data_IF_466719865337
#
_entry.id   IF_466719865337
#
_cell.length_a   1.000
_cell.length_b   1.000
_cell.length_c   1.000
_cell.angle_alpha   90.00
_cell.angle_beta   90.00
_cell.angle_gamma   90.00
#
_symmetry.space_group_name_H-M   'P 1'
#
loop_
_entity.id
_entity.type
_entity.pdbx_description
1 polymer ?
#
# COMPACT_ATOMS: atom_id res chain seq x y z
N UNK A 1 60.43 26.97 17.38
CA UNK A 1 60.41 27.14 18.40
C UNK A 1 58.99 26.70 18.52
N UNK A 2 58.27 25.52 19.11
CA UNK A 2 58.97 24.75 20.77
C UNK A 2 58.41 23.51 19.89
N UNK A 3 59.41 22.52 19.96
CA UNK A 3 59.39 21.37 21.22
C UNK A 3 58.50 20.86 21.96
N UNK A 4 58.22 19.50 21.96
CA UNK A 4 58.18 18.21 22.79
C UNK A 4 57.97 16.84 22.61
N UNK A 5 58.83 16.18 22.02
CA UNK A 5 59.41 14.75 23.31
C UNK A 5 58.62 14.05 23.17
N UNK A 6 58.75 12.50 23.39
CA UNK A 6 59.95 11.61 23.10
C UNK A 6 59.14 10.06 23.09
N UNK A 7 59.47 8.88 22.12
CA UNK A 7 60.42 7.96 22.53
C UNK A 7 59.90 6.59 22.22
N UNK A 8 60.63 6.13 21.42
CA UNK A 8 61.14 4.72 21.01
C UNK A 8 60.32 3.11 21.55
N UNK A 9 60.61 2.41 20.53
CA UNK A 9 60.94 1.63 20.26
C UNK A 9 60.39 0.03 20.59
N UNK A 10 60.03 -0.30 19.27
CA UNK A 10 59.87 -2.30 19.28
C UNK A 10 60.50 -3.11 20.38
N UNK A 11 59.77 -4.50 20.41
CA UNK A 11 60.66 -5.36 20.52
C UNK A 11 59.56 -6.54 20.31
N UNK A 12 59.54 -8.07 19.86
CA UNK A 12 58.24 -8.68 19.08
C UNK A 12 58.96 -10.15 20.03
N UNK A 13 58.37 -10.56 19.93
CA UNK A 13 58.88 -12.75 20.39
C UNK A 13 58.83 -12.90 21.92
N UNK A 14 58.13 -14.11 22.43
CA UNK A 14 58.46 -14.92 21.57
C UNK A 14 56.90 -16.22 23.05
N UNK A 15 56.90 -17.53 21.98
CA UNK A 15 55.79 -18.17 22.77
C UNK A 15 56.53 -19.20 23.93
N UNK A 16 55.57 -19.32 24.86
CA UNK A 16 55.82 -20.58 25.74
C UNK A 16 54.30 -21.91 25.91
N UNK A 17 54.67 -22.57 25.34
CA UNK A 17 54.25 -24.06 25.84
C UNK A 17 54.17 -24.59 27.04
N UNK A 18 53.20 -25.11 27.70
CA UNK A 18 53.13 -26.22 28.84
C UNK A 18 52.64 -27.43 28.46
N UNK A 19 53.63 -28.45 28.56
CA UNK A 19 52.93 -29.62 28.87
C UNK A 19 52.71 -30.29 30.14
N UNK A 20 52.42 -31.31 30.35
CA UNK A 20 52.49 -32.07 31.53
C UNK A 20 51.23 -33.24 31.49
N UNK A 21 51.81 -34.88 30.73
CA UNK A 21 51.01 -35.93 31.69
C UNK A 21 50.64 -36.27 32.69
N UNK A 22 49.23 -37.18 32.81
CA UNK A 22 49.38 -38.34 33.28
C UNK A 22 48.60 -39.49 33.68
N UNK A 23 48.83 -40.75 33.79
CA UNK A 23 48.95 -41.95 33.02
C UNK A 23 47.64 -42.79 33.72
N UNK A 24 47.51 -43.59 33.16
CA UNK A 24 46.38 -44.94 33.28
C UNK A 24 46.24 -46.08 34.91
N UNK A 25 45.00 -46.43 34.88
CA UNK A 25 45.18 -47.68 35.69
C UNK A 25 44.73 -47.93 37.24
N UNK A 26 43.75 -48.59 37.85
CA UNK A 26 42.52 -50.02 37.46
C UNK A 26 41.52 -50.32 38.67
N UNK A 27 40.71 -50.75 37.51
CA UNK A 27 39.39 -51.41 38.49
C UNK A 27 38.92 -51.44 39.51
N UNK A 28 37.52 -51.75 39.79
CA UNK A 28 36.98 -52.98 40.27
C UNK A 28 35.61 -52.96 40.76
N UNK A 29 34.53 -53.34 41.04
CA UNK A 29 32.95 -53.74 41.52
C UNK A 29 32.01 -53.58 41.07
N UNK A 30 31.28 -53.85 40.85
CA UNK A 30 29.77 -54.07 41.39
C UNK A 30 28.55 -52.85 41.13
N UNK A 31 27.36 -53.20 40.24
CA UNK A 31 26.44 -53.48 40.00
C UNK A 31 25.23 -52.63 41.11
N UNK A 32 24.72 -51.79 40.39
CA UNK A 32 23.32 -51.39 40.65
C UNK A 32 22.01 -51.15 39.62
N UNK A 33 21.23 -52.18 39.22
CA UNK A 33 20.68 -51.59 38.20
C UNK A 33 19.33 -51.09 38.52
N UNK A 34 19.40 -50.03 38.35
CA UNK A 34 17.94 -48.67 38.75
C UNK A 34 17.44 -48.74 36.94
N UNK A 35 16.57 -49.08 36.94
CA UNK A 35 15.45 -48.47 35.73
C UNK A 35 14.97 -47.06 35.76
N UNK A 36 15.75 -46.11 35.09
CA UNK A 36 14.89 -44.88 34.97
C UNK A 36 14.42 -44.77 33.44
N UNK A 37 12.68 -45.04 34.49
CA UNK A 37 11.63 -44.65 33.43
C UNK A 37 12.20 -43.02 32.58
N UNK A 38 13.09 -43.15 31.62
CA UNK A 38 13.35 -41.58 30.85
C UNK A 38 12.02 -41.29 30.19
N UNK A 39 10.76 -40.80 30.90
CA UNK A 39 9.83 -39.94 30.74
C UNK A 39 10.45 -39.05 29.18
N UNK A 40 10.51 -39.24 28.08
CA UNK A 40 11.21 -38.35 27.07
C UNK A 40 9.66 -37.25 27.38
N UNK A 41 9.97 -36.08 27.08
CA UNK A 41 8.74 -35.58 26.60
C UNK A 41 8.54 -35.47 25.74
N UNK A 42 7.34 -35.87 25.22
CA UNK A 42 7.23 -36.17 23.70
C UNK A 42 6.16 -34.47 23.76
N UNK A 43 7.65 -33.54 23.04
CA UNK A 43 6.68 -32.53 22.77
C UNK A 43 6.12 -33.12 21.30
N UNK A 44 5.14 -32.66 21.79
CA UNK A 44 3.64 -32.73 20.86
C UNK A 44 3.86 -31.52 19.86
N UNK A 45 4.75 -31.55 18.77
CA UNK A 45 4.24 -29.91 17.98
C UNK A 45 3.19 -30.45 17.59
N UNK A 46 2.27 -30.42 18.16
CA UNK A 46 0.95 -29.40 17.77
C UNK A 46 1.55 -28.38 16.85
N UNK A 47 1.95 -28.70 15.58
CA UNK A 47 1.93 -27.33 14.49
C UNK A 47 0.02 -27.26 14.34
N UNK A 48 0.51 -25.79 14.97
CA UNK A 48 -0.92 -25.15 14.94
C UNK A 48 -1.03 -24.84 13.53
N UNK A 49 -2.02 -25.80 12.39
CA UNK A 49 -2.42 -25.69 11.56
C UNK A 49 -3.36 -24.43 11.81
N UNK A 50 -2.85 -23.69 11.57
CA UNK A 50 -3.66 -22.11 11.80
C UNK A 50 -3.24 -22.26 10.12
N UNK A 51 -3.67 -22.94 9.08
CA UNK A 51 -3.98 -22.79 7.83
C UNK A 51 -5.25 -21.71 7.93
N UNK A 52 -5.19 -20.51 8.32
CA UNK A 52 -6.48 -19.87 7.94
C UNK A 52 -6.08 -19.10 6.49
N UNK A 53 -6.06 -20.10 5.55
CA UNK A 53 -5.66 -19.51 4.05
C UNK A 53 -6.52 -18.55 3.81
N UNK A 54 -6.16 -16.99 3.69
CA UNK A 54 -6.90 -15.70 3.30
C UNK A 54 -7.85 -16.67 2.47
N UNK A 55 -9.18 -16.44 1.80
CA UNK A 55 -9.53 -16.64 0.81
C UNK A 55 -9.55 -15.77 -0.26
N UNK A 56 -8.67 -16.34 -1.33
CA UNK A 56 -7.50 -15.52 -2.17
C UNK A 56 -8.90 -15.25 -3.31
N UNK A 57 -9.48 -13.95 -2.55
CA UNK A 57 -10.75 -13.46 -3.09
C UNK A 57 -9.74 -12.14 -4.56
N UNK A 58 -9.25 -12.93 -5.51
CA UNK A 58 -8.70 -12.57 -6.50
C UNK A 58 -9.35 -12.33 -7.47
N UNK A 59 -9.78 -10.87 -8.84
CA UNK A 59 -10.62 -11.73 -9.75
C UNK A 59 -9.25 -11.79 -11.39
N UNK A 60 -9.64 -12.59 -11.63
CA UNK A 60 -9.39 -12.80 -12.97
C UNK A 60 -9.37 -11.61 -13.64
N UNK A 61 -8.34 -10.44 -14.34
CA UNK A 61 -8.93 -9.47 -15.56
C UNK A 61 -8.25 -10.91 -16.97
N UNK A 62 -9.08 -10.38 -17.47
CA UNK A 62 -8.60 -11.57 -19.06
C UNK A 62 -7.56 -10.70 -20.05
N UNK A 63 -6.34 -11.23 -20.37
CA UNK A 63 -5.32 -10.82 -21.50
C UNK A 63 -6.21 -10.22 -22.31
N UNK A 64 -5.55 -8.68 -22.82
CA UNK A 64 -5.98 -8.08 -24.51
C UNK A 64 -5.97 -7.28 -24.37
N UNK A 65 -5.88 -5.96 -25.53
CA UNK A 65 -6.09 -5.04 -25.47
C UNK A 65 -7.18 -3.80 -24.46
N UNK A 66 -6.77 -2.96 -23.89
CA UNK A 66 -7.75 -1.75 -23.43
C UNK A 66 -7.24 -0.40 -23.61
N UNK A 67 -8.46 0.65 -23.64
CA UNK A 67 -7.90 1.83 -23.92
C UNK A 67 -7.01 2.94 -22.48
N UNK A 68 -5.97 2.70 -22.76
CA UNK A 68 -5.69 3.46 -21.20
C UNK A 68 -5.32 4.91 -21.01
N UNK A 69 -5.84 5.79 -20.08
CA UNK A 69 -5.78 6.67 -20.33
C UNK A 69 -6.79 7.91 -20.99
N UNK A 70 -6.67 9.35 -20.64
CA UNK A 70 -7.89 9.92 -21.51
C UNK A 70 -7.66 10.63 -22.94
N UNK A 71 -8.85 10.74 -23.33
CA UNK A 71 -8.62 11.41 -25.00
C UNK A 71 -7.87 12.80 -25.11
N UNK A 72 -6.91 13.13 -26.04
CA UNK A 72 -6.45 14.19 -26.16
C UNK A 72 -7.61 15.44 -26.04
N UNK A 73 -7.29 16.24 -25.51
CA UNK A 73 -8.18 17.23 -24.70
C UNK A 73 -9.27 17.26 -24.04
N UNK A 74 -9.75 16.09 -23.84
CA UNK A 74 -10.44 15.54 -23.19
C UNK A 74 -10.54 15.62 -21.20
N UNK A 75 -11.67 15.52 -20.94
CA UNK A 75 -11.64 15.90 -19.49
C UNK A 75 -10.28 15.43 -18.36
N UNK A 76 -9.59 16.16 -18.00
CA UNK A 76 -8.58 15.04 -17.22
C UNK A 76 -7.26 16.58 -17.02
N UNK A 77 -6.20 16.09 -16.28
CA UNK A 77 -4.73 16.33 -16.09
C UNK A 77 -4.26 16.01 -17.44
N UNK A 78 -3.48 16.86 -18.05
CA UNK A 78 -2.27 16.42 -19.19
C UNK A 78 -1.60 15.01 -19.03
N UNK A 79 -1.49 14.61 -17.59
CA UNK A 79 -0.29 13.12 -17.82
C UNK A 79 -1.32 12.22 -17.85
N UNK A 80 -2.88 12.44 -18.07
CA UNK A 80 -3.64 11.15 -18.54
C UNK A 80 -3.43 11.06 -19.88
N UNK A 81 -2.99 11.94 -20.70
CA UNK A 81 -2.98 11.88 -21.75
C UNK A 81 -1.57 11.75 -22.76
N UNK A 82 -1.31 10.77 -23.64
CA UNK A 82 -2.50 10.65 -24.46
C UNK A 82 -3.23 9.19 -23.87
N UNK A 83 -4.58 8.94 -25.01
CA UNK A 83 -5.48 7.58 -24.73
C UNK A 83 -4.77 6.95 -25.24
N UNK A 84 -4.26 5.30 -25.53
CA UNK A 84 -2.79 4.88 -25.93
C UNK A 84 -3.86 3.15 -26.02
N UNK A 85 -4.28 2.22 -26.91
CA UNK A 85 -4.27 1.17 -27.01
C UNK A 85 -3.40 0.16 -26.34
N UNK A 86 -3.41 -0.37 -25.32
CA UNK A 86 -2.33 -0.79 -24.25
C UNK A 86 -2.99 -2.44 -24.11
N UNK A 87 -1.91 -3.43 -24.80
CA UNK A 87 -1.96 -4.94 -23.95
C UNK A 87 -1.79 -4.95 -22.86
N UNK A 88 -2.56 -5.99 -22.06
CA UNK A 88 -1.75 -6.74 -21.04
C UNK A 88 -1.83 -8.17 -21.28
N UNK A 89 -1.13 -8.77 -20.40
CA UNK A 89 -1.02 -10.15 -20.05
C UNK A 89 -2.67 -10.68 -19.07
N UNK A 90 -2.97 -12.01 -19.30
CA UNK A 90 -3.63 -11.76 -17.58
C UNK A 90 -3.13 -11.54 -16.55
N UNK A 91 -3.86 -11.53 -15.27
CA UNK A 91 -3.54 -10.81 -13.86
C UNK A 91 -4.78 -11.13 -13.25
N UNK A 92 -4.27 -11.74 -11.92
CA UNK A 92 -5.24 -11.58 -10.65
C UNK A 92 -4.96 -10.27 -10.20
N UNK A 93 -6.16 -10.00 -9.52
CA UNK A 93 -6.28 -8.57 -8.66
C UNK A 93 -7.05 -9.03 -7.29
N UNK A 94 -6.79 -8.45 -6.72
CA UNK A 94 -7.49 -8.20 -5.11
C UNK A 94 -8.91 -7.82 -5.77
N UNK A 95 -10.29 -8.45 -5.27
CA UNK A 95 -11.84 -7.92 -5.47
C UNK A 95 -11.85 -6.61 -4.67
N UNK A 96 -11.46 -6.91 -2.90
CA UNK A 96 -10.86 -5.56 -2.43
C UNK A 96 -10.09 -4.94 -2.58
N UNK A 97 -10.33 -3.79 -1.20
CA UNK A 97 -9.07 -2.97 -0.56
C UNK A 97 -8.63 -4.22 0.35
N UNK A 98 -6.93 -3.99 0.99
CA UNK A 98 -6.32 -4.52 1.90
C UNK A 98 -7.44 -4.06 2.86
N UNK A 99 -7.82 -4.75 3.97
CA UNK A 99 -8.58 -4.26 5.15
C UNK A 99 -7.80 -4.56 7.08
N UNK A 100 -8.10 -3.74 7.01
CA UNK A 100 -6.98 -3.69 8.62
C UNK A 100 -7.38 -4.91 9.22
N UNK A 101 -8.21 -5.72 9.36
CA UNK A 101 -8.01 -6.76 9.82
C UNK A 101 -6.69 -7.93 8.95
N UNK A 102 -6.80 -7.76 7.47
CA UNK A 102 -5.91 -8.69 6.82
C UNK A 102 -4.09 -7.91 6.92
N UNK A 103 -4.21 -6.71 7.39
CA UNK A 103 -2.90 -5.89 7.59
C UNK A 103 -2.45 -6.37 9.14
N UNK A 104 -3.14 -6.22 9.96
CA UNK A 104 -3.11 -6.67 11.02
C UNK A 104 -2.82 -8.22 11.65
N UNK A 105 -3.10 -9.30 10.94
CA UNK A 105 -2.07 -10.31 10.62
C UNK A 105 -0.81 -10.26 10.08
N UNK A 106 -0.78 -9.76 9.49
CA UNK A 106 0.56 -9.56 8.81
C UNK A 106 1.28 -8.74 9.90
N UNK A 107 0.88 -7.55 10.40
CA UNK A 107 1.83 -6.62 12.08
C UNK A 107 2.32 -8.16 12.07
N UNK A 108 1.32 -8.76 13.15
CA UNK A 108 1.24 -10.04 14.23
C UNK A 108 2.29 -10.75 14.16
N UNK A 109 2.05 -11.58 12.37
CA UNK A 109 2.67 -12.35 12.12
C UNK A 109 4.52 -12.02 11.69
N UNK A 110 4.65 -11.07 11.42
CA UNK A 110 6.30 -10.67 10.91
C UNK A 110 6.72 -9.57 11.77
N UNK A 111 6.00 -8.83 12.78
CA UNK A 111 6.65 -7.50 13.61
C UNK A 111 6.98 -6.41 12.30
N UNK A 112 6.10 -6.28 11.14
CA UNK A 112 5.67 -4.99 10.63
C UNK A 112 5.47 -3.89 11.77
N UNK A 113 6.41 -2.82 10.89
CA UNK A 113 5.57 -1.26 11.79
C UNK A 113 4.07 -1.34 11.08
N UNK A 114 3.41 -0.99 12.64
CA UNK A 114 2.01 -0.44 11.94
C UNK A 114 2.15 0.59 11.33
N UNK A 115 0.85 0.94 10.95
CA UNK A 115 0.10 2.20 10.23
C UNK A 115 0.29 3.45 11.18
N UNK A 116 1.08 4.00 10.60
CA UNK A 116 1.52 5.46 11.62
C UNK A 116 1.18 6.52 10.49
N UNK A 117 0.70 7.82 11.13
CA UNK A 117 0.73 9.11 10.97
C UNK A 117 2.21 8.88 9.57
N UNK A 118 2.65 10.05 9.05
CA UNK A 118 3.93 10.06 8.02
C UNK A 118 4.02 11.91 9.28
N UNK A 119 5.00 12.11 9.72
CA UNK A 119 5.52 13.61 8.90
C UNK A 119 5.90 13.81 8.16
N UNK A 120 5.15 15.30 7.18
CA UNK A 120 4.85 16.11 5.85
C UNK A 120 6.25 14.99 5.09
N UNK A 121 6.56 14.46 4.18
CA UNK A 121 6.83 14.50 3.39
C UNK A 121 7.36 15.57 2.69
N UNK A 122 8.41 15.75 2.63
CA UNK A 122 9.22 17.26 1.44
C UNK A 122 7.96 17.52 0.93
N UNK A 123 7.95 18.24 0.86
CA UNK A 123 6.86 19.63 -0.58
C UNK A 123 7.48 19.26 -1.99
N UNK A 124 7.52 18.51 -2.52
CA UNK A 124 7.73 18.68 -3.89
C UNK A 124 6.47 19.28 -4.74
N UNK A 125 6.74 20.48 -4.17
CA UNK A 125 5.87 21.69 -4.97
C UNK A 125 6.04 22.15 -6.50
N UNK A 126 7.15 21.78 -6.66
CA UNK A 126 7.51 21.59 -8.63
C UNK A 126 6.52 20.62 -9.15
N UNK A 127 6.94 19.68 -8.37
CA UNK A 127 5.54 18.37 -9.32
C UNK A 127 4.20 18.85 -9.45
N UNK A 128 3.91 19.56 -8.32
CA UNK A 128 2.26 20.12 -8.17
C UNK A 128 1.70 20.88 -9.09
N UNK A 129 2.77 21.81 -9.69
CA UNK A 129 2.46 22.71 -10.76
C UNK A 129 2.72 21.89 -12.09
N UNK A 130 3.85 20.85 -12.02
CA UNK A 130 3.85 20.50 -13.25
C UNK A 130 2.61 19.35 -13.87
N UNK A 131 2.32 18.76 -12.63
CA UNK A 131 1.16 17.83 -13.16
C UNK A 131 -0.81 18.90 -12.96
N UNK A 132 -0.78 19.68 -12.56
CA UNK A 132 -2.19 19.85 -12.12
C UNK A 132 -3.10 19.77 -11.45
N UNK A 133 -2.25 18.80 -10.44
CA UNK A 133 -3.70 17.79 -8.98
C UNK A 133 -3.97 18.94 -8.25
N UNK A 134 -5.57 18.71 -8.25
CA UNK A 134 -6.02 19.77 -7.91
C UNK A 134 -6.52 19.36 -6.32
N UNK A 135 -6.28 18.49 -5.61
CA UNK A 135 -6.03 18.23 -4.49
C UNK A 135 -4.64 18.63 -3.71
N UNK A 136 -4.29 18.74 -2.61
CA UNK A 136 -3.02 19.31 -2.29
C UNK A 136 -2.73 18.02 -1.94
N UNK A 137 -0.71 17.77 -1.95
CA UNK A 137 -0.11 16.42 -2.05
C UNK A 137 0.03 16.52 0.08
N UNK A 138 -0.60 17.27 0.87
CA UNK A 138 -1.67 16.93 2.55
C UNK A 138 -2.30 16.66 2.85
N UNK A 139 -2.84 15.85 2.32
CA UNK A 139 -4.12 15.23 3.40
C UNK A 139 -3.81 14.66 4.51
N UNK A 140 -4.02 15.65 5.51
CA UNK A 140 -3.96 15.02 6.52
C UNK A 140 -5.51 15.91 7.22
N UNK A 141 -6.33 14.04 7.89
CA UNK A 141 -5.89 14.35 8.89
C UNK A 141 -4.99 13.23 9.70
N UNK A 142 -4.28 13.91 10.81
CA UNK A 142 -2.95 12.83 11.21
C UNK A 142 -3.59 11.98 12.02
N UNK A 143 -5.00 11.35 11.89
CA UNK A 143 -5.46 10.33 12.76
C UNK A 143 -4.68 8.76 12.47
N UNK A 144 -4.09 7.82 12.32
CA UNK A 144 -4.19 6.57 12.24
C UNK A 144 -5.20 6.00 12.92
N UNK A 145 -5.86 5.02 12.03
CA UNK A 145 -7.16 4.38 13.42
C UNK A 145 -6.31 3.02 13.31
N UNK A 146 -5.16 3.26 14.08
CA UNK A 146 -4.52 1.99 14.98
C UNK A 146 -3.88 2.63 15.90
N UNK A 147 -4.05 2.16 17.24
CA UNK A 147 -3.72 2.19 18.36
C UNK A 147 -2.64 1.02 18.87
N UNK A 148 -1.46 1.04 19.52
CA UNK A 148 -0.80 -0.26 20.30
C UNK A 148 -0.68 -1.35 19.23
N UNK A 149 -0.20 -1.14 18.18
CA UNK A 149 0.01 -2.04 17.15
C UNK A 149 -1.14 -2.68 16.44
N UNK A 150 -2.59 -2.43 17.02
CA UNK A 150 -3.79 -2.97 16.67
C UNK A 150 -4.62 -2.19 16.17
N UNK A 151 -5.52 -2.69 14.88
CA UNK A 151 -6.78 -1.42 14.09
C UNK A 151 -7.51 -1.19 15.52
N UNK A 152 -8.11 0.03 15.83
CA UNK A 152 -9.57 0.06 17.22
C UNK A 152 -10.37 -0.88 16.60
N UNK A 153 -11.31 -0.97 17.72
CA UNK A 153 -12.50 -1.84 17.39
C UNK A 153 -13.38 -1.25 16.25
N UNK A 154 -13.99 -2.49 16.00
CA UNK A 154 -14.87 -2.37 14.74
C UNK A 154 -14.47 -1.56 13.46
N UNK A 155 -13.30 -1.35 12.73
CA UNK A 155 -12.73 -1.27 12.11
C UNK A 155 -12.30 -2.21 11.00
N UNK A 156 -12.57 -3.13 11.44
CA UNK A 156 -11.62 -4.83 10.77
C UNK A 156 -12.05 -4.77 9.61
N UNK A 157 -12.96 -4.44 9.05
CA UNK A 157 -13.69 -4.55 7.67
C UNK A 157 -13.25 -3.21 6.40
N UNK A 158 -12.53 -2.25 7.06
CA UNK A 158 -12.56 -0.83 6.40
C UNK A 158 -10.61 -0.90 5.88
N UNK A 159 -10.65 -0.80 4.76
CA UNK A 159 -9.47 -0.70 4.17
C UNK A 159 -8.13 0.14 5.23
N UNK A 160 -7.10 -0.51 5.26
CA UNK A 160 -5.86 0.12 5.92
C UNK A 160 -5.30 1.39 4.95
N UNK A 161 -5.40 2.39 5.97
CA UNK A 161 -4.67 3.49 5.44
C UNK A 161 -3.14 3.92 6.14
N UNK A 162 -2.95 5.36 5.92
CA UNK A 162 -1.65 5.42 6.81
C UNK A 162 -0.07 4.11 6.23
N UNK A 163 -0.25 3.44 5.27
CA UNK A 163 0.80 2.45 4.68
C UNK A 163 1.35 2.98 3.52
N UNK A 164 2.79 3.24 3.74
CA UNK A 164 3.58 3.61 2.55
C UNK A 164 3.50 2.80 1.06
N UNK A 165 4.37 3.08 0.58
CA UNK A 165 4.50 2.17 -0.70
C UNK A 165 5.42 0.89 -0.12
N UNK A 166 6.49 1.56 0.35
CA UNK A 166 7.08 0.07 1.12
C UNK A 166 6.67 -0.72 1.81
N UNK A 167 5.67 -0.28 2.86
CA UNK A 167 4.40 -0.93 3.59
C UNK A 167 3.59 -1.87 2.58
N UNK A 168 3.31 -1.56 1.50
CA UNK A 168 2.21 -2.05 0.63
C UNK A 168 2.67 -3.23 -0.51
N UNK A 169 4.42 -2.54 -0.53
CA UNK A 169 4.99 -3.82 -1.05
C UNK A 169 5.42 -5.32 -0.50
N UNK A 170 5.93 -4.78 1.06
CA UNK A 170 6.15 -5.90 1.93
C UNK A 170 4.59 -6.52 2.51
N UNK A 171 3.85 -6.06 2.44
CA UNK A 171 2.40 -6.91 2.34
C UNK A 171 1.69 -7.83 1.41
N UNK A 172 1.81 -7.27 0.01
CA UNK A 172 1.36 -7.90 -1.04
C UNK A 172 2.82 -8.98 -1.03
N UNK A 173 4.13 -8.89 -0.78
CA UNK A 173 4.99 -9.99 -0.80
C UNK A 173 5.05 -10.69 0.18
N UNK A 174 4.39 -10.79 1.22
CA UNK A 174 4.52 -11.38 2.38
C UNK A 174 3.04 -12.76 2.03
N UNK A 175 2.09 -12.48 0.75
CA UNK A 175 0.83 -13.29 0.37
C UNK A 175 1.33 -13.69 -0.86
N UNK A 176 2.52 -14.12 -0.88
CA UNK A 176 2.84 -14.26 -2.25
C UNK A 176 2.24 -13.37 -3.33
N UNK A 177 2.38 -12.29 -3.70
CA UNK A 177 1.91 -11.46 -4.18
C UNK A 177 2.52 -10.32 -4.84
N UNK A 178 2.03 -9.00 -5.82
CA UNK A 178 2.39 -7.78 -5.39
C UNK A 178 1.30 -7.25 -5.87
N UNK A 179 1.97 -5.55 -6.31
CA UNK A 179 1.32 -4.47 -6.44
C UNK A 179 1.06 -4.40 -7.93
N UNK A 180 -0.19 -4.20 -8.33
CA UNK A 180 -0.49 -4.06 -9.28
C UNK A 180 0.35 -3.07 -10.47
N UNK A 181 0.59 -3.24 -11.72
CA UNK A 181 1.22 -2.12 -12.34
C UNK A 181 0.12 -0.61 -12.34
N UNK A 182 0.34 0.21 -12.96
CA UNK A 182 -0.74 1.72 -12.83
C UNK A 182 -1.78 0.99 -14.43
N UNK A 183 -1.25 0.44 -15.71
CA UNK A 183 -1.97 -0.02 -16.33
C UNK A 183 -2.77 -1.30 -15.91
N UNK A 184 -2.70 -2.11 -15.23
CA UNK A 184 -2.99 -3.68 -14.67
C UNK A 184 -4.32 -3.03 -13.86
N UNK A 185 -3.87 -1.70 -12.75
CA UNK A 185 -4.90 -1.07 -12.02
C UNK A 185 -6.23 -0.08 -12.71
N UNK A 186 -5.63 0.29 -14.29
CA UNK A 186 -6.38 0.94 -14.92
C UNK A 186 -7.38 0.11 -15.70
N UNK A 187 -6.93 -0.87 -16.02
CA UNK A 187 -7.88 -2.03 -16.98
C UNK A 187 -8.48 -2.64 -15.67
N UNK A 188 -8.16 -2.96 -15.06
CA UNK A 188 -9.32 -3.63 -13.68
C UNK A 188 -10.31 -2.96 -13.47
N UNK A 189 -9.89 -1.43 -12.86
CA UNK A 189 -11.04 -0.36 -13.02
C UNK A 189 -12.12 -0.32 -14.38
N UNK A 190 -11.96 -0.19 -15.60
CA UNK A 190 -12.18 0.62 -16.37
C UNK A 190 -12.94 -0.48 -17.47
N UNK A 191 -11.94 -1.46 -17.56
CA UNK A 191 -12.56 -2.62 -18.84
C UNK A 191 -11.62 -1.83 -19.60
N UNK A 192 -12.42 -2.61 -21.22
CA UNK A 192 -11.82 -2.04 -22.45
C UNK A 192 -12.75 -1.05 -23.10
N UNK A 193 -13.63 -0.28 -22.88
CA UNK A 193 -14.70 0.83 -23.45
C UNK A 193 -14.58 1.88 -22.75
N UNK A 194 -13.36 2.10 -22.27
CA UNK A 194 -12.67 3.90 -22.15
C UNK A 194 -13.95 4.37 -20.96
N UNK A 195 -14.50 3.30 -20.34
CA UNK A 195 -15.47 4.36 -19.74
C UNK A 195 -15.08 5.18 -18.78
N UNK A 196 -15.23 6.49 -17.96
CA UNK A 196 -15.16 7.66 -17.00
C UNK A 196 -14.98 7.12 -15.59
N UNK A 197 -16.14 6.18 -14.98
CA UNK A 197 -15.74 5.09 -13.87
C UNK A 197 -16.20 3.88 -13.60
N UNK A 198 -15.82 3.00 -12.81
CA UNK A 198 -15.98 1.62 -12.77
C UNK A 198 -17.45 1.35 -13.45
N UNK A 199 -18.25 1.95 -13.03
CA UNK A 199 -19.91 1.84 -13.16
C UNK A 199 -20.00 2.33 -14.90
N UNK A 200 -19.22 3.26 -15.05
CA UNK A 200 -20.28 3.56 -16.55
C UNK A 200 -19.12 5.30 -16.53
N UNK A 201 -20.38 6.04 -17.58
CA UNK A 201 -20.08 7.09 -18.04
C UNK A 201 -20.53 8.33 -17.18
N UNK A 202 -22.02 8.36 -16.34
CA UNK A 202 -22.65 9.19 -15.56
C UNK A 202 -21.86 8.66 -14.17
N UNK A 203 -21.45 10.36 -13.64
CA UNK A 203 -21.49 10.35 -12.24
C UNK A 203 -22.76 10.44 -11.31
N UNK A 204 -22.33 9.49 -10.15
CA UNK A 204 -23.38 9.07 -9.17
C UNK A 204 -22.67 9.66 -7.57
N UNK A 205 -23.11 10.35 -6.86
CA UNK A 205 -22.45 10.64 -5.88
C UNK A 205 -23.07 9.54 -4.76
N UNK A 206 -23.57 8.31 -5.03
CA UNK A 206 -23.82 7.74 -4.40
C UNK A 206 -23.20 6.11 -4.68
N UNK A 207 -22.41 6.27 -5.57
CA UNK A 207 -21.84 5.05 -6.00
C UNK A 207 -19.97 4.88 -5.71
N UNK A 208 -19.39 6.12 -4.52
CA UNK A 208 -18.03 6.24 -4.11
C UNK A 208 -18.42 6.92 -2.74
N UNK A 209 -17.63 6.43 -2.31
CA UNK A 209 -16.78 6.59 -1.24
C UNK A 209 -16.26 8.28 -1.27
N UNK A 210 -16.50 9.53 -1.40
CA UNK A 210 -15.97 10.65 -1.66
C UNK A 210 -16.43 11.83 -1.13
N UNK A 211 -15.78 12.94 -1.20
CA UNK A 211 -15.98 14.49 -0.42
C UNK A 211 -17.67 14.26 -0.92
N UNK A 212 -17.78 14.16 -2.25
CA UNK A 212 -19.48 13.92 -2.91
C UNK A 212 -20.49 13.15 -1.98
N UNK A 213 -19.94 12.52 -1.91
CA UNK A 213 -20.74 11.22 -0.79
C UNK A 213 -21.56 12.07 0.34
N UNK A 214 -20.11 12.14 1.28
CA UNK A 214 -20.38 13.09 2.50
C UNK A 214 -20.81 14.28 2.64
N UNK A 215 -20.65 15.17 1.35
CA UNK A 215 -21.74 16.72 1.04
C UNK A 215 -23.27 16.11 0.54
N UNK A 216 -23.47 15.10 0.06
CA UNK A 216 -24.71 14.69 -0.48
C UNK A 216 -24.96 15.74 -1.46
N UNK A 217 -24.10 15.93 -2.44
CA UNK A 217 -23.47 16.98 -3.77
C UNK A 217 -22.67 16.54 -4.06
N UNK A 218 -22.38 17.40 -5.35
CA UNK A 218 -21.60 16.99 -6.16
C UNK A 218 -20.65 18.24 -5.66
N UNK A 219 -18.98 17.75 -5.60
CA UNK A 219 -18.23 18.55 -5.04
C UNK A 219 -17.13 18.82 -6.07
N UNK A 220 -16.94 19.53 -6.79
CA UNK A 220 -15.58 19.90 -7.22
C UNK A 220 -14.80 20.71 -6.61
N UNK A 221 -13.26 20.58 -6.92
CA UNK A 221 -11.91 21.29 -6.62
C UNK A 221 -11.14 21.85 -7.50
N UNK A 222 -11.19 23.41 -7.60
CA UNK A 222 -10.67 24.07 -9.09
C UNK A 222 -8.61 24.31 -8.44
N UNK A 223 -9.12 23.66 -7.19
CA UNK A 223 -7.47 24.49 -6.75
C UNK A 223 -7.29 24.07 -5.35
N UNK A 224 -6.15 23.94 -4.09
CA UNK A 224 -6.12 22.91 -3.14
C UNK A 224 -6.44 24.49 -2.34
N UNK A 225 -6.80 25.52 -2.26
CA UNK A 225 -7.32 26.36 -1.88
C UNK A 225 -8.81 25.91 -1.38
N UNK A 226 -9.63 25.57 -2.45
CA UNK A 226 -10.85 24.65 -2.06
C UNK A 226 -11.11 23.67 -1.38
N UNK A 227 -10.01 22.93 -1.63
CA UNK A 227 -9.92 21.56 -0.77
C UNK A 227 -9.61 22.07 0.80
N UNK A 228 -9.04 23.04 0.91
CA UNK A 228 -8.71 23.66 1.98
C UNK A 228 -9.75 24.07 3.06
N UNK A 229 -10.40 25.26 2.31
CA UNK A 229 -11.23 25.19 2.72
C UNK A 229 -12.72 24.48 3.04
N UNK A 230 -12.95 23.27 1.94
CA UNK A 230 -13.76 22.22 2.36
C UNK A 230 -13.32 21.41 3.99
N UNK A 231 -12.10 20.92 3.54
CA UNK A 231 -11.51 20.11 4.05
C UNK A 231 -10.93 20.20 5.53
N UNK A 232 -10.33 21.54 5.81
CA UNK A 232 -9.66 22.17 7.24
C UNK A 232 -10.77 23.01 7.79
N UNK A 233 -11.25 23.99 6.97
CA UNK A 233 -12.59 25.53 7.41
C UNK A 233 -13.45 25.10 7.43
N UNK A 234 -14.48 24.29 6.75
CA UNK A 234 -15.05 24.35 6.19
C UNK A 234 -16.38 22.61 6.37
N UNK A 235 -17.51 22.72 5.55
CA UNK A 235 -18.42 21.71 5.66
C UNK A 235 -17.72 20.37 6.16
N UNK A 236 -16.38 19.94 4.77
CA UNK A 236 -15.89 18.70 5.26
C UNK A 236 -14.91 18.37 6.27
N UNK A 237 -14.96 19.87 7.09
CA UNK A 237 -14.17 19.58 8.49
C UNK A 237 -14.77 19.40 9.60
N UNK A 238 -16.11 19.98 9.34
CA UNK A 238 -17.53 19.50 10.57
C UNK A 238 -17.65 17.93 10.27
N UNK A 239 -17.74 17.55 8.81
CA UNK A 239 -18.63 16.28 8.86
C UNK A 239 -17.47 15.49 8.87
N UNK A 240 -15.60 15.44 8.83
CA UNK A 240 -15.45 14.74 9.78
C UNK A 240 -15.22 14.60 11.20
N UNK A 241 -14.92 15.54 11.82
CA UNK A 241 -15.25 15.71 13.34
C UNK A 241 -16.61 15.09 13.90
N UNK A 242 -17.71 15.08 12.74
CA UNK A 242 -18.96 14.43 13.40
C UNK A 242 -19.57 13.02 12.70
N UNK A 243 -18.62 12.50 11.78
CA UNK A 243 -18.99 10.87 11.24
C UNK A 243 -17.48 10.58 10.91
N UNK A 244 -16.03 11.17 11.29
CA UNK A 244 -15.42 10.48 11.23
C UNK A 244 -14.72 9.29 11.95
N UNK A 245 -14.16 8.24 11.71
CA UNK A 245 -13.36 7.26 12.82
C UNK A 245 -12.40 8.11 13.37
N UNK A 246 -12.63 8.11 14.72
CA UNK A 246 -11.37 8.61 15.68
C UNK A 246 -11.47 10.24 15.63
N UNK A 247 -12.80 10.74 14.58
CA UNK A 247 -12.77 12.36 14.55
C UNK A 247 -12.55 13.07 13.36
N UNK A 248 -11.94 11.94 12.69
CA UNK A 248 -11.47 12.58 11.33
C UNK A 248 -11.24 11.47 9.70
N UNK A 249 -11.48 10.30 9.59
CA UNK A 249 -11.18 9.57 9.31
C UNK A 249 -12.53 9.25 8.40
N UNK A 250 -12.89 9.08 7.12
CA UNK A 250 -14.00 8.63 6.66
C UNK A 250 -13.79 7.87 5.61
N UNK A 251 -13.01 6.59 6.05
CA UNK A 251 -13.19 5.13 4.87
C UNK A 251 -14.22 4.71 5.86
N UNK A 252 -14.77 3.79 4.69
CA UNK A 252 -16.11 3.62 4.86
C UNK A 252 -15.59 1.17 4.62
N UNK A 253 -16.26 0.54 5.16
CA UNK A 253 -15.79 -1.04 4.51
C UNK A 253 -16.19 -1.23 3.45
N UNK A 254 -15.10 -2.05 3.00
CA UNK A 254 -15.00 -2.63 1.63
C UNK A 254 -16.21 -3.15 1.07
N UNK A 255 -16.33 -2.77 -0.19
CA UNK A 255 -18.05 -3.10 -0.65
C UNK A 255 -19.29 -2.41 -0.38
N UNK A 256 -19.44 -1.41 0.21
CA UNK A 256 -20.31 -0.60 0.94
C UNK A 256 -20.84 -0.10 -0.36
N UNK A 257 -20.60 0.01 -1.23
CA UNK A 257 -21.08 0.31 -2.81
C UNK A 257 -21.59 -0.87 -3.82
N UNK A 258 -22.32 -1.95 -4.23
CA UNK A 258 -22.36 -2.54 -4.52
C UNK A 258 -22.51 -2.46 -6.00
N UNK A 259 -23.19 -2.17 -6.22
CA UNK A 259 -23.79 -1.00 -7.73
C UNK A 259 -22.32 -0.33 -7.96
N UNK A 260 -21.33 -0.37 -7.66
CA UNK A 260 -19.80 0.56 -8.20
C UNK A 260 -19.09 -0.25 -8.83
N UNK A 261 -19.11 -1.83 -8.61
CA UNK A 261 -18.23 -2.76 -9.15
C UNK A 261 -17.61 -2.18 -10.60
N UNK A 262 -16.53 -2.64 -10.65
CA UNK A 262 -15.77 -2.61 -11.93
C UNK A 262 -16.73 -3.84 -13.03
N UNK A 263 -16.28 -3.43 -14.33
CA UNK A 263 -16.61 -4.67 -15.13
C UNK A 263 -16.11 -5.97 -14.60
N UNK A 264 -15.22 -6.15 -14.24
CA UNK A 264 -14.54 -7.20 -13.69
C UNK A 264 -14.48 -8.30 -12.33
N UNK A 265 -16.03 -6.67 -11.75
CA UNK A 265 -16.31 -7.05 -9.94
C UNK A 265 -15.37 -6.95 -9.19
N UNK A 266 -14.54 -5.92 -9.24
CA UNK A 266 -13.75 -5.14 -8.45
C UNK A 266 -14.43 -4.48 -7.84
N UNK A 267 -14.54 -4.19 -5.52
CA UNK A 267 -15.18 -3.25 -5.57
C UNK A 267 -14.41 -1.94 -5.26
N UNK A 268 -14.70 -0.73 -4.98
CA UNK A 268 -14.37 0.67 -4.14
C UNK A 268 -12.93 0.85 -5.47
N UNK A 269 -13.13 0.84 -6.82
CA UNK A 269 -12.20 1.24 -7.89
C UNK A 269 -12.43 2.86 -7.89
N UNK A 270 -13.23 3.25 -6.92
CA UNK A 270 -12.99 4.90 -7.36
C UNK A 270 -13.77 5.19 -6.01
N UNK A 271 -12.53 5.90 -5.54
CA UNK A 271 -13.02 6.75 -4.03
C UNK A 271 -12.50 5.30 -2.96
N UNK A 272 -13.48 5.71 -1.97
CA UNK A 272 -12.72 5.25 -0.24
C UNK A 272 -11.30 5.46 -0.09
N UNK A 273 -10.23 4.57 -0.86
CA UNK A 273 -8.84 4.96 -0.43
C UNK A 273 -8.43 5.29 -1.77
N UNK A 274 -7.45 5.94 -2.42
CA UNK A 274 -6.71 6.00 -3.00
C UNK A 274 -5.48 4.68 -2.86
N UNK A 275 -5.00 3.98 -4.24
CA UNK A 275 -4.56 2.44 -4.35
C UNK A 275 -2.56 2.50 -4.95
N UNK A 276 -2.07 1.98 -4.23
CA UNK A 276 -0.50 2.53 -4.18
C UNK A 276 -0.66 1.42 -5.55
N UNK A 277 0.42 1.65 -6.69
CA UNK A 277 0.45 0.93 -7.87
C UNK A 277 2.05 0.89 -7.79
N UNK A 278 2.50 -0.12 -8.71
CA UNK A 278 4.02 -0.53 -8.50
C UNK A 278 4.86 0.86 -9.28
N UNK A 279 4.16 1.25 -10.15
CA UNK A 279 5.13 2.37 -11.23
C UNK A 279 5.64 3.24 -10.72
N UNK A 280 6.78 3.83 -11.05
CA UNK A 280 7.30 5.00 -10.68
C UNK A 280 6.05 6.58 -11.70
N UNK A 281 6.05 7.31 -11.04
CA UNK A 281 5.01 8.21 -11.78
C UNK A 281 6.28 9.36 -12.71
N UNK A 282 5.26 9.28 -13.90
CA UNK A 282 5.73 10.09 -14.24
C UNK A 282 5.23 10.73 -15.31
N UNK A 283 4.91 12.32 -15.41
CA UNK A 283 3.22 12.81 -15.99
C UNK A 283 3.75 12.44 -17.73
N UNK A 284 4.71 12.02 -18.12
CA UNK A 284 4.72 12.18 -19.41
C UNK A 284 5.06 10.74 -20.08
N UNK A 285 5.11 9.79 -18.88
CA UNK A 285 4.99 8.43 -19.50
C UNK A 285 4.11 7.76 -20.56
N UNK A 286 2.91 8.71 -20.29
CA UNK A 286 1.79 8.31 -21.49
C UNK A 286 2.50 7.99 -22.98
N UNK A 287 3.25 9.27 -23.42
CA UNK A 287 3.36 9.34 -24.30
C UNK A 287 4.81 8.49 -25.53
N UNK A 288 5.12 8.24 -24.60
CA UNK A 288 6.41 6.99 -25.19
C UNK A 288 6.37 5.63 -24.65
N UNK A 289 5.95 5.62 -23.46
CA UNK A 289 5.79 3.96 -22.66
C UNK A 289 5.09 2.97 -23.62
N UNK A 290 5.65 1.81 -23.40
CA UNK A 290 5.67 0.39 -24.27
C UNK A 290 4.27 0.23 -24.59
N UNK A 291 3.65 -0.58 -24.91
CA UNK A 291 1.73 -0.95 -25.38
C UNK A 291 1.65 -2.02 -25.20
N UNK A 292 2.85 -2.87 -24.22
CA UNK A 292 2.45 -4.17 -24.19
C UNK A 292 2.98 -4.28 -22.64
N UNK A 293 2.15 -4.94 -21.69
CA UNK A 293 2.78 -5.02 -20.31
C UNK A 293 3.68 -3.86 -20.01
N UNK A 294 3.13 -2.53 -19.80
CA UNK A 294 4.17 -1.36 -19.48
C UNK A 294 4.53 -1.76 -17.71
N UNK A 295 5.33 -1.52 -17.64
CA UNK A 295 5.78 -1.43 -16.33
C UNK A 295 6.00 -0.52 -15.55
N UNK A 296 6.25 0.68 -16.34
CA UNK A 296 6.14 2.66 -15.83
C UNK A 296 7.89 2.21 -16.46
N UNK A 297 8.37 3.72 -16.03
CA UNK A 297 9.66 4.12 -15.89
C UNK A 297 10.70 3.31 -14.74
N UNK A 298 11.70 2.95 -15.59
CA UNK A 298 12.84 1.94 -14.92
C UNK A 298 12.92 2.83 -13.35
N UNK A 299 12.74 4.05 -13.00
CA UNK A 299 13.33 5.01 -12.25
C UNK A 299 12.20 6.26 -12.08
N UNK A 300 11.93 6.48 -10.73
CA UNK A 300 11.79 7.88 -10.65
C UNK A 300 12.02 8.26 -9.19
N UNK A 301 11.74 9.51 -9.03
CA UNK A 301 11.09 10.35 -7.11
C UNK A 301 10.14 10.11 -6.59
N UNK A 302 8.77 9.50 -7.49
CA UNK A 302 7.56 9.45 -6.98
C UNK A 302 6.96 8.55 -7.36
N UNK A 303 5.91 7.62 -6.68
CA UNK A 303 5.09 6.23 -6.56
C UNK A 303 3.75 6.83 -7.60
N UNK A 304 3.10 5.73 -8.47
CA UNK A 304 1.78 6.49 -8.68
C UNK A 304 0.79 5.75 -7.81
N UNK A 305 -0.10 6.37 -7.63
CA UNK A 305 -1.37 5.88 -6.98
C UNK A 305 -2.85 6.03 -7.90
N UNK A 306 -3.66 4.93 -7.76
CA UNK A 306 -5.03 5.30 -8.74
C UNK A 306 -6.08 5.17 -7.73
N UNK A 307 -7.29 5.89 -8.52
CA UNK A 307 -8.67 5.38 -7.91
C UNK A 307 -9.73 6.87 -6.98
N UNK A 308 -8.28 7.65 -6.63
CA UNK A 308 -8.77 8.77 -5.85
C UNK A 308 -9.55 7.71 -4.27
N UNK A 309 -9.95 8.90 -3.28
CA UNK A 309 -10.66 8.61 -1.64
C UNK A 309 -11.50 9.55 -1.52
N UNK A 310 -12.05 9.04 -0.10
CA UNK A 310 -12.97 9.85 0.16
C UNK A 310 -12.80 11.29 0.32
N UNK A 311 -11.20 11.44 0.03
CA UNK A 311 -10.94 13.38 0.57
C UNK A 311 -11.34 13.67 -1.11
N UNK A 312 -10.95 13.36 -1.82
CA UNK A 312 -11.23 13.64 -3.55
C UNK A 312 -12.63 13.60 -3.83
N UNK A 313 -12.53 15.11 -5.09
CA UNK A 313 -14.12 15.43 -5.29
C UNK A 313 -14.45 14.16 -6.89
N UNK A 314 -15.52 14.18 -7.28
CA UNK A 314 -15.95 13.23 -8.70
C UNK A 314 -14.76 12.97 -9.77
N UNK A 315 -13.97 14.18 -9.97
CA UNK A 315 -13.23 14.22 -11.41
C UNK A 315 -11.87 13.88 -10.70
N UNK A 316 -11.08 13.27 -9.57
CA UNK A 316 -10.13 12.32 -9.17
C UNK A 316 -10.44 10.94 -8.89
N UNK A 317 -11.85 10.57 -9.10
CA UNK A 317 -12.05 9.29 -8.81
C UNK A 317 -12.22 8.70 -10.86
N UNK A 318 -12.21 9.38 -11.38
CA UNK A 318 -12.59 8.78 -12.76
C UNK A 318 -11.27 7.29 -12.90
N UNK A 319 -11.24 6.76 -13.71
CA UNK A 319 -10.70 5.15 -13.80
C UNK A 319 -9.04 6.11 -14.67
N UNK A 320 -9.02 6.85 -15.34
CA UNK A 320 -7.82 7.44 -15.40
C UNK A 320 -7.22 8.29 -14.79
N UNK A 321 -7.66 8.89 -13.87
CA UNK A 321 -6.83 9.65 -12.75
C UNK A 321 -5.99 9.06 -12.39
N UNK A 322 -4.84 9.94 -11.92
CA UNK A 322 -3.64 9.37 -12.02
C UNK A 322 -2.97 10.21 -10.65
N UNK A 323 -2.56 9.61 -9.79
CA UNK A 323 -1.75 10.90 -8.31
C UNK A 323 -0.73 10.01 -7.90
N UNK A 324 -0.11 10.38 -7.45
CA UNK A 324 1.02 10.44 -6.55
C UNK A 324 1.51 10.73 -5.31
N UNK A 325 3.12 9.72 -4.53
CA UNK A 325 3.59 10.23 -3.79
C UNK A 325 5.25 10.22 -3.27
N UNK A 326 5.63 10.68 -2.42
CA UNK A 326 7.15 9.64 -2.07
C UNK A 326 6.45 8.14 -1.45
N UNK A 327 7.88 7.57 -2.19
CA UNK A 327 7.78 6.01 -1.52
C UNK A 327 7.66 5.81 0.14
N UNK A 328 7.61 6.98 0.85
CA UNK A 328 7.65 6.95 2.05
C UNK A 328 6.65 7.68 3.28
N UNK A 329 5.64 8.15 2.24
CA UNK A 329 4.63 9.05 3.20
C UNK A 329 3.46 8.08 3.05
N UNK A 330 2.86 8.29 4.37
CA UNK A 330 1.48 7.70 4.53
C UNK A 330 0.36 8.18 4.42
N UNK A 331 -0.29 8.67 3.48
CA UNK A 331 -1.13 9.51 3.49
C UNK A 331 -2.72 9.07 4.25
N UNK A 332 -3.53 9.44 4.69
CA UNK A 332 -5.06 8.97 5.35
C UNK A 332 -5.95 8.49 4.45
N UNK A 333 -5.78 8.61 3.10
CA UNK A 333 -6.42 8.50 1.88
C UNK A 333 -5.83 7.61 1.10
N UNK A 334 -4.75 6.64 1.46
CA UNK A 334 -4.00 6.14 0.50
C UNK A 334 -4.26 4.44 1.23
N UNK A 335 -4.57 3.48 0.75
CA UNK A 335 -4.30 1.71 0.84
C UNK A 335 -3.37 1.27 0.18
N UNK A 336 -3.97 -0.04 -0.27
CA UNK A 336 -3.51 -0.87 -0.64
C UNK A 336 -4.03 -2.15 -1.13
N UNK A 337 -4.25 -2.41 -2.63
CA UNK A 337 -4.32 -3.84 -3.29
C UNK A 337 -3.42 -4.29 -3.61
N UNK A 338 -3.19 -5.74 -3.92
CA UNK A 338 -2.65 -6.77 -4.52
C UNK A 338 -2.79 -7.41 -5.82
N UNK A 339 -2.44 -7.31 -6.82
CA UNK A 339 -2.16 -8.37 -8.11
C UNK A 339 -1.30 -9.55 -7.75
N UNK A 340 -0.89 -10.54 -8.94
CA UNK A 340 -0.04 -11.43 -8.77
C UNK A 340 -0.60 -11.84 -10.35
N UNK A 341 0.60 -12.42 -11.24
CA UNK A 341 0.88 -12.68 -12.69
C UNK A 341 -0.28 -13.93 -12.71
N UNK A 342 -0.53 -14.21 -14.16
CA UNK A 342 -1.63 -15.45 -14.07
C UNK A 342 -0.73 -16.14 -15.17
N UNK A 343 -0.40 -17.68 -14.75
CA UNK A 343 0.40 -19.08 -15.42
C UNK A 343 1.93 -18.19 -15.69
#
# INVERSE_FOLDING_TARGET
MSDTLAGLSRCRRQNLWIKKDFTVSRFYTAILISLSLSLLPIISHRASAFSASLPIDMMLVPAGEFLMGGPAGGEGLPDEQPQRLVYLAPFWIDRYEVTNDAYARFVQTTGHRAPAHSTPASTLWELVQATGHRAPAHSNPASTLWENNAPIPGIGSHPVVNVSWEDSVAFCVWLDKRLPTEAEWEKAARGTDGRRYPWGNEWDVKKANSASYWAERTIDFQSGADWEAFWIKGEGAKISKEKGLKGEVLTMPVASFPESASPYGLYDMAGNVAEWVQDWYNPNYYKDGPLSDPQGPPRGAIKAMRGGSWLKPAISLRTSDRDWGTMDSRPSGTGIRCAKDAF
#
